data_IF_774897596863
#
_entry.id   IF_774897596863
#
_cell.length_a   1.000
_cell.length_b   1.000
_cell.length_c   1.000
_cell.angle_alpha   90.00
_cell.angle_beta   90.00
_cell.angle_gamma   90.00
#
_symmetry.space_group_name_H-M   'P 1'
#
loop_
_entity.id
_entity.type
_entity.pdbx_description
1 polymer ?
#
# COMPACT_ATOMS: atom_id res chain seq x y z
N UNK A 1 42.66 -36.20 -56.92
CA UNK A 1 42.70 -34.60 -56.11
C UNK A 1 40.85 -34.78 -55.45
N UNK A 2 40.55 -35.11 -54.54
CA UNK A 2 39.53 -35.15 -54.03
C UNK A 2 38.87 -33.81 -53.85
N UNK A 3 37.39 -33.57 -54.12
CA UNK A 3 36.67 -32.55 -53.32
C UNK A 3 35.31 -32.89 -53.03
N UNK A 4 34.50 -33.37 -51.86
CA UNK A 4 33.38 -33.67 -51.95
C UNK A 4 32.81 -33.15 -51.18
N UNK A 5 31.42 -32.38 -51.80
CA UNK A 5 30.33 -32.64 -51.47
C UNK A 5 29.96 -31.57 -49.82
N UNK A 6 29.43 -30.40 -49.63
CA UNK A 6 28.84 -30.07 -48.71
C UNK A 6 27.25 -29.62 -49.17
N UNK A 7 26.87 -30.92 -49.25
CA UNK A 7 24.88 -30.93 -49.16
C UNK A 7 24.38 -30.47 -48.32
N UNK A 8 24.28 -29.27 -47.74
CA UNK A 8 23.75 -28.95 -46.12
C UNK A 8 22.11 -29.24 -46.88
N UNK A 9 21.56 -30.07 -46.26
CA UNK A 9 20.07 -30.43 -46.49
C UNK A 9 19.43 -29.34 -45.14
N UNK A 10 18.99 -28.53 -45.59
CA UNK A 10 18.32 -27.79 -44.76
C UNK A 10 16.73 -28.16 -44.63
N UNK A 11 16.09 -29.12 -43.78
CA UNK A 11 15.00 -29.66 -44.18
C UNK A 11 14.62 -30.12 -42.54
N UNK A 12 15.13 -29.54 -40.99
CA UNK A 12 14.98 -30.44 -40.45
C UNK A 12 13.53 -29.22 -39.81
N UNK A 13 12.08 -29.38 -39.87
CA UNK A 13 11.51 -28.75 -39.04
C UNK A 13 10.89 -29.26 -38.13
N UNK A 14 11.63 -27.94 -37.46
CA UNK A 14 11.35 -27.81 -35.65
C UNK A 14 10.58 -29.23 -34.85
N UNK A 15 11.43 -29.92 -34.64
CA UNK A 15 11.00 -30.96 -33.76
C UNK A 15 9.70 -30.82 -32.83
N UNK A 16 9.74 -29.35 -32.40
CA UNK A 16 8.74 -29.15 -31.28
C UNK A 16 7.41 -28.93 -31.59
N UNK A 17 7.35 -28.63 -33.16
CA UNK A 17 5.29 -28.94 -33.51
C UNK A 17 5.36 -30.58 -33.94
N UNK A 18 6.20 -31.52 -33.66
CA UNK A 18 5.43 -32.51 -33.98
C UNK A 18 5.76 -33.43 -32.41
N UNK A 19 6.08 -32.79 -31.62
CA UNK A 19 6.55 -33.50 -30.08
C UNK A 19 5.16 -34.02 -29.54
N UNK A 20 3.92 -33.15 -29.64
CA UNK A 20 2.37 -33.82 -29.33
C UNK A 20 2.03 -35.04 -30.36
N UNK A 21 2.28 -34.97 -31.39
CA UNK A 21 2.04 -35.85 -31.98
C UNK A 21 2.82 -37.35 -32.24
N UNK A 22 4.00 -37.34 -31.96
CA UNK A 22 5.15 -38.33 -31.27
C UNK A 22 4.50 -38.71 -29.91
N UNK A 23 4.35 -37.81 -28.79
CA UNK A 23 3.98 -38.33 -27.57
C UNK A 23 2.62 -38.65 -27.98
N UNK A 24 1.47 -38.79 -29.13
CA UNK A 24 0.21 -39.32 -29.13
C UNK A 24 0.53 -40.96 -29.62
N UNK A 25 1.43 -41.51 -31.01
CA UNK A 25 2.10 -42.33 -30.88
C UNK A 25 2.86 -43.15 -29.83
N UNK A 26 3.93 -42.34 -29.13
CA UNK A 26 4.14 -43.22 -28.17
C UNK A 26 3.49 -43.80 -27.07
N UNK A 27 2.75 -42.95 -26.76
CA UNK A 27 1.52 -43.33 -25.63
C UNK A 27 0.06 -44.75 -26.61
N UNK A 28 -0.35 -44.75 -27.73
CA UNK A 28 -0.75 -45.66 -28.14
C UNK A 28 0.13 -46.96 -28.75
N UNK A 29 1.65 -46.93 -28.35
CA UNK A 29 2.51 -48.10 -29.04
C UNK A 29 3.01 -48.61 -27.45
N UNK A 30 3.28 -47.72 -26.85
CA UNK A 30 4.76 -48.28 -25.80
C UNK A 30 4.57 -47.66 -24.92
N UNK A 31 3.56 -47.36 -24.06
CA UNK A 31 3.01 -46.56 -22.51
C UNK A 31 1.39 -47.08 -21.83
N UNK A 32 1.89 -48.48 -21.98
CA UNK A 32 0.26 -49.00 -21.43
C UNK A 32 0.17 -48.34 -19.64
N UNK A 33 1.49 -48.54 -18.98
CA UNK A 33 1.36 -47.97 -17.51
C UNK A 33 2.26 -46.87 -16.94
N UNK A 34 2.17 -46.04 -17.90
CA UNK A 34 2.81 -44.63 -17.54
C UNK A 34 2.54 -43.59 -18.02
N UNK A 35 2.93 -42.41 -17.77
CA UNK A 35 2.57 -41.04 -18.38
C UNK A 35 3.94 -40.35 -18.33
N UNK A 36 4.14 -39.15 -19.51
CA UNK A 36 4.82 -38.46 -19.44
C UNK A 36 4.46 -37.29 -18.94
N UNK A 37 5.71 -36.70 -18.18
CA UNK A 37 5.53 -35.06 -17.42
C UNK A 37 5.18 -34.12 -18.75
N UNK A 38 4.20 -33.37 -18.49
CA UNK A 38 3.97 -32.68 -19.96
C UNK A 38 4.89 -30.81 -19.53
N UNK A 39 4.86 -30.43 -20.42
CA UNK A 39 5.97 -29.14 -20.60
C UNK A 39 4.62 -28.08 -20.24
N UNK A 40 4.95 -27.27 -19.23
CA UNK A 40 3.36 -26.53 -19.00
C UNK A 40 4.31 -25.50 -18.14
N UNK A 41 4.06 -23.94 -18.69
CA UNK A 41 5.15 -22.83 -18.45
C UNK A 41 4.62 -22.33 -16.97
N UNK A 42 5.33 -22.79 -15.75
CA UNK A 42 5.31 -21.92 -14.42
C UNK A 42 5.42 -23.47 -14.05
N UNK A 43 5.21 -24.53 -14.14
CA UNK A 43 5.18 -25.44 -13.36
C UNK A 43 6.38 -26.26 -13.32
N UNK A 44 6.54 -26.66 -11.61
CA UNK A 44 7.57 -27.41 -11.53
C UNK A 44 7.02 -28.68 -10.96
N UNK A 45 7.89 -29.91 -11.23
CA UNK A 45 6.98 -31.20 -10.89
C UNK A 45 8.00 -31.49 -9.63
N UNK A 46 7.56 -32.59 -8.37
CA UNK A 46 8.12 -33.33 -7.60
C UNK A 46 7.24 -34.25 -7.34
N UNK A 47 8.07 -35.68 -6.51
CA UNK A 47 7.07 -36.09 -5.88
C UNK A 47 6.68 -35.92 -4.40
N UNK A 48 6.04 -35.93 -4.02
CA UNK A 48 5.31 -36.49 -2.38
C UNK A 48 6.85 -36.04 -1.09
N UNK A 49 6.81 -35.24 -0.42
CA UNK A 49 8.15 -35.15 0.56
C UNK A 49 9.26 -34.65 -0.27
N UNK A 50 9.62 -34.95 -1.73
CA UNK A 50 10.74 -34.73 -2.08
C UNK A 50 10.69 -33.03 -2.34
N UNK A 51 12.48 -32.85 -2.68
CA UNK A 51 12.33 -31.32 -3.02
C UNK A 51 12.99 -31.35 -3.91
N UNK A 52 13.75 -32.81 -5.21
CA UNK A 52 13.99 -32.57 -6.33
C UNK A 52 12.98 -33.00 -6.96
N UNK A 53 13.35 -32.22 -8.25
CA UNK A 53 12.52 -31.64 -9.26
C UNK A 53 12.83 -32.01 -10.53
N UNK A 54 11.94 -32.78 -11.10
CA UNK A 54 11.73 -34.22 -11.77
C UNK A 54 11.74 -33.09 -13.44
N UNK A 55 12.31 -33.14 -14.10
CA UNK A 55 12.88 -32.66 -15.49
C UNK A 55 10.82 -33.09 -16.32
N UNK A 56 10.74 -31.97 -17.27
CA UNK A 56 9.75 -32.07 -18.36
C UNK A 56 10.34 -33.57 -19.04
N UNK A 57 8.98 -34.13 -19.27
CA UNK A 57 9.56 -35.71 -20.60
C UNK A 57 9.90 -36.59 -19.15
N UNK A 58 9.90 -36.71 -18.09
CA UNK A 58 10.29 -37.62 -17.46
C UNK A 58 9.39 -38.60 -17.89
N UNK A 59 9.37 -39.63 -17.48
CA UNK A 59 8.09 -40.84 -17.47
C UNK A 59 7.87 -41.53 -15.96
N UNK A 60 6.76 -41.62 -15.57
CA UNK A 60 5.91 -41.74 -14.75
C UNK A 60 5.00 -43.08 -14.52
N UNK A 61 4.86 -43.85 -13.37
CA UNK A 61 4.85 -45.08 -13.38
C UNK A 61 3.03 -44.62 -13.20
N UNK A 62 2.60 -45.42 -13.44
CA UNK A 62 0.94 -45.87 -13.06
C UNK A 62 0.46 -45.54 -11.84
N UNK A 63 -0.81 -45.03 -11.27
CA UNK A 63 -0.74 -44.96 -9.95
C UNK A 63 0.18 -43.97 -9.00
N UNK A 64 0.76 -43.00 -9.80
CA UNK A 64 1.88 -42.23 -8.80
C UNK A 64 1.21 -40.83 -8.70
N UNK A 65 1.54 -39.58 -7.95
CA UNK A 65 1.29 -38.66 -7.24
C UNK A 65 2.26 -37.88 -7.71
N UNK A 66 2.01 -36.56 -8.62
CA UNK A 66 3.20 -35.72 -8.83
C UNK A 66 2.82 -34.63 -8.00
N UNK A 67 3.82 -34.22 -7.58
CA UNK A 67 2.84 -32.77 -6.75
C UNK A 67 3.55 -31.65 -7.68
N UNK A 68 2.69 -30.39 -8.37
CA UNK A 68 2.64 -29.28 -8.58
C UNK A 68 3.37 -28.20 -8.11
N UNK A 69 4.25 -27.41 -8.14
CA UNK A 69 4.74 -26.74 -7.53
C UNK A 69 5.19 -25.32 -8.56
N UNK A 70 5.36 -23.68 -8.43
CA UNK A 70 5.27 -23.08 -9.50
C UNK A 70 6.54 -22.63 -9.18
N UNK A 71 7.19 -22.06 -10.58
CA UNK A 71 8.45 -21.59 -11.15
C UNK A 71 8.51 -20.10 -10.39
N UNK A 72 9.73 -19.65 -10.85
CA UNK A 72 9.63 -18.01 -9.52
C UNK A 72 9.40 -17.28 -10.58
N UNK A 73 8.29 -16.28 -10.02
CA UNK A 73 7.49 -15.28 -10.97
C UNK A 73 6.27 -15.96 -10.96
N UNK A 74 5.86 -17.07 -10.70
CA UNK A 74 4.39 -17.88 -10.80
C UNK A 74 4.14 -18.17 -9.33
N UNK A 75 2.51 -17.58 -9.42
CA UNK A 75 2.30 -18.08 -7.65
C UNK A 75 0.95 -19.02 -8.43
N UNK A 76 0.62 -20.00 -6.83
CA UNK A 76 -0.02 -21.01 -6.99
C UNK A 76 -1.29 -20.37 -6.52
N UNK A 77 -2.44 -20.24 -7.44
CA UNK A 77 -4.10 -19.59 -7.52
C UNK A 77 -4.70 -20.70 -5.97
N UNK A 78 -4.59 -22.02 -6.16
CA UNK A 78 -4.81 -22.96 -5.38
C UNK A 78 -3.91 -23.88 -5.02
N UNK A 79 -4.32 -24.08 -3.22
CA UNK A 79 -3.26 -24.41 -1.91
C UNK A 79 -2.39 -25.82 -2.36
N UNK A 80 -2.84 -26.49 -3.57
CA UNK A 80 -2.44 -27.56 -3.60
C UNK A 80 -2.26 -28.15 -4.95
N UNK A 81 -1.38 -28.46 -5.85
CA UNK A 81 -1.82 -28.74 -7.07
C UNK A 81 -1.01 -30.35 -6.89
N UNK A 82 -1.79 -31.29 -7.72
CA UNK A 82 -1.74 -32.51 -7.95
C UNK A 82 -1.84 -32.88 -9.26
N UNK A 83 -0.83 -34.14 -9.68
CA UNK A 83 -1.32 -34.74 -10.48
C UNK A 83 -0.94 -36.19 -11.11
N UNK A 84 -2.31 -37.26 -11.11
CA UNK A 84 -2.50 -38.38 -11.15
C UNK A 84 -2.43 -39.08 -12.36
N UNK A 85 -0.81 -40.31 -12.58
CA UNK A 85 -0.70 -41.16 -13.43
C UNK A 85 -1.87 -41.91 -13.56
N UNK A 86 -2.64 -42.00 -14.81
CA UNK A 86 -3.96 -42.84 -14.73
C UNK A 86 -3.43 -44.03 -15.99
N UNK A 87 -2.01 -43.69 -16.27
CA UNK A 87 -1.61 -45.29 -17.77
C UNK A 87 -2.15 -44.28 -18.42
N UNK A 88 -1.46 -45.06 -19.80
CA UNK A 88 -1.90 -44.77 -21.16
C UNK A 88 -1.99 -43.13 -21.40
N UNK A 89 -0.51 -42.70 -20.58
CA UNK A 89 -0.18 -40.88 -21.38
C UNK A 89 -1.50 -40.35 -20.45
N UNK A 90 -2.73 -40.45 -19.92
CA UNK A 90 -3.64 -40.06 -19.16
C UNK A 90 -3.03 -39.56 -17.70
N UNK A 91 -3.53 -38.30 -17.26
CA UNK A 91 -3.17 -38.00 -16.46
C UNK A 91 -4.63 -37.04 -15.54
N UNK A 92 -5.06 -37.00 -14.72
CA UNK A 92 -5.81 -36.53 -13.96
C UNK A 92 -5.09 -35.48 -12.84
N UNK A 93 -5.74 -34.20 -13.31
CA UNK A 93 -5.31 -33.06 -12.38
C UNK A 93 -6.72 -32.17 -11.65
N UNK A 94 -6.37 -31.58 -10.64
CA UNK A 94 -7.36 -30.94 -9.68
C UNK A 94 -7.62 -29.93 -9.89
N UNK A 95 -6.51 -29.11 -10.84
CA UNK A 95 -7.27 -27.75 -11.55
C UNK A 95 -6.50 -28.14 -12.81
N UNK A 96 -6.89 -26.88 -14.03
CA UNK A 96 -6.71 -27.14 -15.29
C UNK A 96 -5.73 -26.21 -15.25
N UNK A 97 -5.45 -24.87 -14.40
CA UNK A 97 -4.13 -23.90 -14.29
C UNK A 97 -3.66 -23.60 -13.04
N UNK A 98 -2.65 -24.14 -12.72
CA UNK A 98 -2.10 -23.63 -11.03
C UNK A 98 -1.79 -22.69 -10.94
N UNK A 99 -0.81 -22.51 -11.92
CA UNK A 99 0.47 -21.53 -11.79
C UNK A 99 -0.01 -20.05 -12.31
N UNK A 100 0.10 -18.93 -12.02
CA UNK A 100 -0.17 -17.47 -12.38
C UNK A 100 0.99 -17.16 -12.68
N UNK A 101 1.41 -15.57 -13.16
CA UNK A 101 1.80 -14.77 -12.99
C UNK A 101 0.30 -13.87 -12.52
N UNK A 102 1.05 -13.00 -11.24
CA UNK A 102 -0.48 -12.46 -10.67
C UNK A 102 0.24 -10.80 -10.27
N UNK A 103 -1.08 -10.63 -10.64
CA UNK A 103 -0.51 -8.99 -10.09
C UNK A 103 -0.62 -8.30 -9.03
N UNK A 104 0.03 -7.44 -8.47
CA UNK A 104 0.73 -7.28 -7.33
C UNK A 104 -0.75 -6.75 -5.93
N UNK A 105 -0.53 -7.07 -4.91
CA UNK A 105 -1.84 -6.53 -4.04
C UNK A 105 -2.36 -4.71 -4.43
N UNK A 106 -3.33 -4.52 -4.51
CA UNK A 106 -3.68 -3.40 -4.25
C UNK A 106 -4.06 -2.16 -3.15
N UNK A 107 -3.28 -1.46 -2.47
CA UNK A 107 -2.85 -0.94 -0.78
C UNK A 107 -3.10 0.70 -1.73
N UNK A 108 -4.09 1.18 -0.84
CA UNK A 108 -4.28 2.73 -1.03
C UNK A 108 -4.65 3.63 0.40
N UNK A 109 -4.00 4.75 0.80
CA UNK A 109 -4.68 5.38 1.78
C UNK A 109 -5.81 6.40 1.57
N UNK A 110 -6.09 6.55 0.65
CA UNK A 110 -7.03 7.83 -0.14
C UNK A 110 -8.29 6.81 -1.40
N UNK A 111 -7.98 5.95 -1.40
CA UNK A 111 -9.29 4.95 -2.75
C UNK A 111 -9.87 4.14 -1.59
N UNK A 112 -10.53 3.53 -2.25
CA UNK A 112 -11.32 2.65 -1.95
C UNK A 112 -11.37 1.51 -3.09
N UNK A 113 -10.83 0.45 -2.80
CA UNK A 113 -10.74 -0.44 -3.99
C UNK A 113 -11.48 -1.62 -3.81
N UNK A 114 -12.17 -2.15 -4.57
CA UNK A 114 -12.76 -3.52 -4.90
C UNK A 114 -12.47 -3.96 -5.84
N UNK A 115 -12.29 -5.63 -5.73
CA UNK A 115 -11.59 -6.34 -6.72
C UNK A 115 -12.92 -7.44 -6.71
N UNK A 116 -13.08 -7.79 -8.36
CA UNK A 116 -14.01 -9.03 -8.51
C UNK A 116 -13.00 -10.26 -9.66
N UNK A 117 -13.48 -10.90 -9.20
CA UNK A 117 -13.14 -12.01 -10.68
C UNK A 117 -13.96 -12.78 -10.69
N UNK A 118 -14.26 -13.15 -12.30
CA UNK A 118 -15.87 -13.15 -12.48
C UNK A 118 -17.14 -13.41 -11.86
N UNK A 119 -17.30 -11.87 -11.45
CA UNK A 119 -18.23 -11.43 -10.58
C UNK A 119 -18.24 -11.66 -9.22
N UNK A 120 -17.57 -12.10 -8.66
CA UNK A 120 -17.32 -12.44 -7.34
C UNK A 120 -16.35 -11.68 -6.39
N UNK A 121 -16.14 -12.12 -4.83
CA UNK A 121 -15.69 -10.67 -4.42
C UNK A 121 -14.34 -11.58 -4.67
N UNK A 122 -13.37 -11.04 -4.67
CA UNK A 122 -11.41 -10.87 -4.69
C UNK A 122 -10.61 -10.36 -3.65
N UNK A 123 -10.50 -10.18 -2.91
CA UNK A 123 -9.46 -9.66 -2.19
C UNK A 123 -7.88 -8.88 -2.72
N UNK A 124 -8.28 -7.26 -2.64
CA UNK A 124 -7.43 -6.89 -3.16
C UNK A 124 -5.97 -6.25 -2.50
N UNK A 125 -6.33 -6.99 -1.26
CA UNK A 125 -4.78 -6.67 -0.38
C UNK A 125 -3.48 -7.94 -0.82
N UNK A 126 -4.27 -9.18 -1.80
CA UNK A 126 -3.56 -10.21 -2.00
C UNK A 126 -3.17 -10.38 -3.55
N UNK A 127 -1.81 -10.74 -3.79
CA UNK A 127 -2.03 -11.11 -5.50
C UNK A 127 -3.16 -11.66 -5.95
N UNK A 128 -3.21 -10.95 -7.21
CA UNK A 128 -4.81 -11.26 -8.45
C UNK A 128 -4.40 -11.76 -9.11
N UNK A 129 -5.28 -12.86 -9.32
CA UNK A 129 -5.02 -13.77 -10.59
C UNK A 129 -5.10 -13.12 -11.85
N UNK A 130 -5.26 -13.36 -13.13
CA UNK A 130 -5.47 -12.69 -13.94
C UNK A 130 -7.38 -12.84 -14.60
N UNK A 131 -7.16 -11.58 -14.98
CA UNK A 131 -9.22 -11.16 -15.05
C UNK A 131 -9.68 -10.61 -14.18
N UNK A 132 -8.61 -10.20 -13.00
CA UNK A 132 -9.42 -10.14 -11.89
C UNK A 132 -9.96 -8.00 -12.21
N UNK A 133 -10.66 -7.77 -12.22
CA UNK A 133 -11.17 -6.51 -12.26
C UNK A 133 -11.37 -5.69 -10.94
N UNK A 134 -10.35 -4.57 -10.69
CA UNK A 134 -10.30 -3.70 -9.58
C UNK A 134 -10.99 -2.23 -10.02
N UNK A 135 -12.00 -2.12 -9.14
CA UNK A 135 -12.77 -1.07 -9.40
C UNK A 135 -12.27 0.02 -8.28
N UNK A 136 -11.48 1.12 -8.50
CA UNK A 136 -11.08 2.45 -7.93
C UNK A 136 -11.99 3.25 -7.05
N UNK A 137 -12.13 4.18 -6.05
CA UNK A 137 -12.62 5.54 -6.08
C UNK A 137 -12.01 6.33 -5.06
N UNK A 138 -12.37 7.22 -4.76
CA UNK A 138 -12.18 8.57 -3.82
C UNK A 138 -12.33 7.84 -2.59
N UNK A 139 -12.06 7.69 -1.28
CA UNK A 139 -12.56 8.04 0.26
C UNK A 139 -13.74 8.64 0.21
N UNK A 140 -14.47 8.78 1.28
CA UNK A 140 -15.33 9.84 1.14
C UNK A 140 -14.81 11.31 1.89
N UNK A 141 -13.65 11.05 2.55
CA UNK A 141 -13.24 12.42 2.77
C UNK A 141 -11.87 12.75 2.08
N UNK A 142 -11.80 12.43 0.84
CA UNK A 142 -10.73 12.55 -0.21
C UNK A 142 -11.98 13.18 -1.47
N UNK A 143 -10.56 13.53 -2.99
CA UNK A 143 -11.56 14.26 -3.78
C UNK A 143 -10.36 13.73 -4.85
N UNK A 144 -10.78 13.77 -6.05
CA UNK A 144 -10.19 13.24 -7.30
C UNK A 144 -8.97 14.40 -7.79
N UNK A 145 -8.00 14.28 -8.28
CA UNK A 145 -7.35 15.29 -8.88
C UNK A 145 -8.06 16.35 -9.69
N UNK A 146 -8.77 15.63 -10.61
CA UNK A 146 -9.30 16.61 -11.81
C UNK A 146 -10.78 17.11 -11.34
N UNK A 147 -11.29 17.09 -10.02
CA UNK A 147 -12.74 17.19 -9.27
C UNK A 147 -14.31 16.32 -9.83
N UNK A 148 -13.67 15.49 -10.80
CA UNK A 148 -14.59 14.35 -11.34
C UNK A 148 -14.39 13.18 -10.41
N UNK A 149 -15.39 12.91 -9.96
CA UNK A 149 -15.42 11.43 -8.94
C UNK A 149 -15.23 10.64 -10.41
N UNK A 150 -14.54 9.98 -11.22
CA UNK A 150 -14.54 8.99 -12.00
C UNK A 150 -13.81 7.59 -11.57
N UNK A 151 -14.67 6.45 -11.54
CA UNK A 151 -14.31 5.58 -11.00
C UNK A 151 -13.26 4.63 -12.14
N UNK A 152 -12.08 4.38 -11.14
CA UNK A 152 -11.12 4.17 -12.48
C UNK A 152 -11.38 2.55 -12.46
N UNK A 153 -11.29 1.92 -13.44
CA UNK A 153 -11.04 0.02 -13.16
C UNK A 153 -9.84 -0.08 -13.96
N UNK A 154 -9.13 -1.18 -13.56
CA UNK A 154 -8.12 -1.73 -13.72
C UNK A 154 -8.17 -3.07 -13.81
N UNK A 155 -7.71 -3.73 -14.83
CA UNK A 155 -7.48 -5.31 -15.53
C UNK A 155 -6.25 -5.92 -15.19
N UNK A 156 -6.39 -6.98 -14.23
CA UNK A 156 -4.94 -7.92 -14.19
C UNK A 156 -4.63 -8.28 -15.35
N UNK A 157 -3.91 -8.01 -16.16
CA UNK A 157 -3.52 -9.28 -17.31
C UNK A 157 -2.64 -9.88 -17.39
N UNK A 158 -2.45 -10.95 -17.88
CA UNK A 158 -1.92 -12.03 -17.95
C UNK A 158 -0.53 -12.17 -17.64
N UNK A 159 0.34 -11.08 -17.61
CA UNK A 159 2.06 -10.98 -17.30
C UNK A 159 1.95 -10.80 -16.76
N UNK A 160 0.75 -10.66 -15.17
CA UNK A 160 0.93 -10.54 -14.10
C UNK A 160 0.95 -9.04 -13.62
N UNK A 161 0.64 -7.99 -14.60
CA UNK A 161 0.67 -6.44 -14.62
C UNK A 161 -0.64 -5.93 -14.33
N UNK A 162 -1.09 -4.87 -13.33
CA UNK A 162 -2.31 -3.77 -13.97
C UNK A 162 -2.03 -3.41 -15.01
N UNK A 163 -3.26 -3.06 -15.94
CA UNK A 163 -3.29 -2.20 -17.03
C UNK A 163 -3.04 -0.81 -17.14
N UNK A 164 -3.83 -0.33 -15.70
CA UNK A 164 -3.69 1.21 -15.34
C UNK A 164 -2.75 1.27 -13.77
N UNK A 165 -2.50 2.51 -13.58
CA UNK A 165 -2.02 2.68 -12.14
C UNK A 165 -2.76 3.14 -11.71
N UNK A 166 -3.00 3.52 -10.34
CA UNK A 166 -3.74 3.75 -9.44
C UNK A 166 -3.46 5.19 -9.37
N UNK A 167 -4.11 6.54 -9.27
CA UNK A 167 -3.92 7.66 -9.32
C UNK A 167 -4.06 7.91 -7.40
N UNK A 168 -4.43 8.93 -7.15
CA UNK A 168 -3.85 9.15 -6.13
C UNK A 168 -4.94 10.57 -5.17
N UNK A 169 -5.81 10.33 -4.44
CA UNK A 169 -7.12 11.19 -4.08
C UNK A 169 -6.48 12.43 -3.15
N UNK A 170 -6.54 13.52 -3.09
CA UNK A 170 -6.49 14.47 -2.18
C UNK A 170 -7.24 14.73 -1.14
N UNK A 171 -7.24 14.99 0.37
CA UNK A 171 -7.90 15.07 1.17
C UNK A 171 -8.27 16.17 0.67
N UNK A 172 -9.95 16.26 1.31
CA UNK A 172 -10.33 17.63 1.17
C UNK A 172 -10.26 18.35 2.95
N UNK A 173 -9.84 19.77 2.64
CA UNK A 173 -9.25 20.47 3.28
C UNK A 173 -9.82 21.68 3.88
N UNK A 174 -9.80 22.34 5.02
CA UNK A 174 -10.40 23.88 5.58
C UNK A 174 -11.52 23.94 5.43
N UNK A 175 -12.38 22.74 5.67
CA UNK A 175 -13.67 22.38 6.13
C UNK A 175 -13.90 21.82 7.10
N UNK A 176 -14.89 23.17 8.21
CA UNK A 176 -15.25 22.96 9.56
C UNK A 176 -16.59 22.29 9.51
N UNK A 177 -16.92 21.23 10.11
CA UNK A 177 -17.87 19.93 10.45
C UNK A 177 -19.01 21.25 11.60
N UNK A 178 -19.46 22.02 11.40
CA UNK A 178 -20.84 22.16 12.37
C UNK A 178 -21.77 21.68 11.65
N UNK A 179 -23.01 21.51 12.22
CA UNK A 179 -24.34 21.22 12.03
C UNK A 179 -24.65 22.77 12.42
N UNK A 180 -24.75 23.95 12.22
CA UNK A 180 -25.54 25.35 12.34
C UNK A 180 -24.80 25.81 13.51
N UNK A 181 -24.22 26.39 13.88
CA UNK A 181 -24.25 27.51 14.93
C UNK A 181 -23.38 28.60 14.69
N UNK A 182 -23.11 29.68 15.49
CA UNK A 182 -22.50 31.09 15.14
C UNK A 182 -21.74 30.74 15.91
N UNK A 183 -20.61 31.81 15.00
CA UNK A 183 -19.10 32.32 15.65
C UNK A 183 -19.02 32.99 16.77
N UNK A 184 -19.03 32.78 18.07
CA UNK A 184 -18.58 33.49 19.13
C UNK A 184 -17.54 33.51 19.57
N UNK A 185 -17.15 35.39 19.48
CA UNK A 185 -16.14 35.11 19.78
C UNK A 185 -15.88 35.77 21.66
N UNK A 186 -15.20 35.18 22.55
CA UNK A 186 -14.83 35.04 23.56
C UNK A 186 -14.33 34.10 24.31
N UNK A 187 -13.36 33.14 23.65
CA UNK A 187 -12.72 32.00 24.73
C UNK A 187 -13.35 30.98 25.37
N UNK A 188 -14.22 30.68 24.77
CA UNK A 188 -15.07 29.75 25.67
C UNK A 188 -14.31 28.41 24.67
N UNK A 189 -14.52 27.19 24.72
CA UNK A 189 -14.46 25.34 25.29
C UNK A 189 -14.82 25.56 23.35
N UNK A 190 -13.91 25.20 22.72
CA UNK A 190 -14.31 24.66 21.72
C UNK A 190 -14.92 23.55 21.54
N UNK A 191 -15.82 23.61 20.70
CA UNK A 191 -16.48 22.39 20.09
C UNK A 191 -16.43 21.42 19.15
N UNK A 192 -16.26 20.21 19.13
CA UNK A 192 -16.39 19.40 18.06
C UNK A 192 -16.70 19.57 17.24
N UNK A 193 -15.14 19.26 15.89
CA UNK A 193 -15.64 19.37 14.55
C UNK A 193 -15.31 21.23 14.07
N UNK A 194 -15.06 22.34 15.36
CA UNK A 194 -15.00 23.72 14.79
C UNK A 194 -13.74 24.08 14.40
N UNK A 195 -12.32 23.15 14.62
CA UNK A 195 -11.05 23.15 14.24
C UNK A 195 -10.33 21.71 13.89
N UNK A 196 -11.03 20.88 12.87
CA UNK A 196 -10.36 19.66 13.19
C UNK A 196 -9.34 19.35 12.13
N UNK A 197 -8.29 20.66 12.13
CA UNK A 197 -7.31 20.57 11.65
C UNK A 197 -6.46 20.78 13.08
N UNK A 198 -7.03 21.15 14.17
CA UNK A 198 -6.10 21.33 15.43
C UNK A 198 -5.40 20.05 16.19
N UNK A 199 -4.38 20.45 16.37
CA UNK A 199 -3.34 19.39 16.89
C UNK A 199 -2.63 19.57 18.71
N UNK A 200 -2.79 18.80 19.25
CA UNK A 200 -2.19 19.06 21.04
C UNK A 200 -0.57 18.44 20.49
N UNK A 201 0.19 18.69 20.68
CA UNK A 201 1.64 18.34 20.77
C UNK A 201 2.02 17.99 22.45
N UNK A 202 2.48 16.95 22.70
CA UNK A 202 2.94 16.98 23.99
C UNK A 202 4.29 16.04 24.15
N UNK A 203 4.95 16.50 25.18
CA UNK A 203 6.16 16.04 24.91
C UNK A 203 6.07 14.68 26.24
N UNK A 204 6.74 13.80 26.61
CA UNK A 204 7.15 12.98 27.76
C UNK A 204 7.97 13.85 28.69
N UNK A 205 7.52 13.84 29.75
CA UNK A 205 8.15 14.38 30.82
C UNK A 205 8.70 13.22 31.62
N UNK A 206 9.77 13.14 31.86
CA UNK A 206 10.80 12.26 32.50
C UNK A 206 10.74 11.73 33.66
N UNK A 207 10.35 12.77 34.45
CA UNK A 207 10.61 13.01 36.13
C UNK A 207 9.93 13.01 36.67
N UNK A 208 7.69 12.80 35.83
CA UNK A 208 6.94 12.37 36.25
C UNK A 208 6.12 11.41 35.37
N UNK A 209 7.33 11.09 34.29
CA UNK A 209 6.20 10.25 33.20
C UNK A 209 5.14 10.54 32.23
N UNK A 210 4.64 11.44 32.79
CA UNK A 210 3.65 12.31 32.23
C UNK A 210 3.47 12.79 30.67
N UNK A 211 2.92 13.09 30.13
CA UNK A 211 2.80 13.80 28.93
C UNK A 211 2.14 15.34 28.64
N UNK A 212 3.13 16.37 29.00
CA UNK A 212 2.88 17.59 28.65
C UNK A 212 2.84 18.60 28.01
N UNK A 213 1.18 18.88 27.48
CA UNK A 213 1.25 19.82 25.76
C UNK A 213 2.20 20.61 25.82
N UNK A 214 2.94 20.86 25.43
CA UNK A 214 4.16 21.73 24.86
C UNK A 214 3.72 23.07 23.81
N UNK A 215 2.85 22.68 23.05
CA UNK A 215 2.50 23.31 21.71
C UNK A 215 1.14 22.73 21.52
N UNK A 216 1.03 23.74 20.00
CA UNK A 216 -0.29 23.63 19.22
C UNK A 216 0.21 23.10 17.87
N UNK A 217 -0.16 22.92 16.85
CA UNK A 217 -0.26 22.48 15.46
C UNK A 217 -1.13 22.56 14.59
N UNK A 218 -0.98 22.35 12.94
CA UNK A 218 -2.04 22.02 12.14
C UNK A 218 -2.05 20.37 11.35
N UNK A 219 -2.84 20.08 11.18
CA UNK A 219 -2.92 18.65 9.92
C UNK A 219 -2.66 19.32 9.22
N UNK A 220 -1.60 19.09 7.94
CA UNK A 220 -1.37 19.48 6.14
C UNK A 220 -1.79 18.07 5.55
N UNK A 221 -1.61 16.99 5.88
CA UNK A 221 -1.81 16.02 5.79
C UNK A 221 -1.75 14.33 6.18
N UNK A 222 -2.32 13.50 5.85
CA UNK A 222 -2.48 12.25 6.94
C UNK A 222 -1.21 11.98 7.78
N UNK A 223 0.13 12.05 7.47
CA UNK A 223 1.42 12.00 8.27
C UNK A 223 2.02 13.06 8.53
N UNK A 224 1.36 14.32 8.34
CA UNK A 224 2.35 15.78 8.21
C UNK A 224 1.47 16.61 9.04
N UNK A 225 2.26 17.20 9.95
CA UNK A 225 1.75 18.49 10.78
C UNK A 225 2.53 19.18 10.72
N UNK A 226 1.95 20.64 10.62
CA UNK A 226 2.63 21.82 10.70
C UNK A 226 2.89 22.39 11.81
N UNK A 227 3.80 23.05 12.46
CA UNK A 227 4.27 23.33 14.13
C UNK A 227 4.90 24.78 13.87
N UNK A 228 5.13 25.17 15.03
CA UNK A 228 6.83 25.97 15.20
C UNK A 228 7.86 25.45 15.69
N UNK A 229 9.08 26.09 15.23
CA UNK A 229 10.46 25.70 15.94
C UNK A 229 10.69 25.88 17.15
N UNK A 230 10.40 26.87 17.48
CA UNK A 230 10.89 27.21 18.67
C UNK A 230 9.83 25.86 19.72
N UNK A 231 8.79 25.07 19.36
CA UNK A 231 8.61 24.36 20.00
C UNK A 231 9.41 23.01 20.48
N UNK A 232 10.75 22.72 19.68
CA UNK A 232 11.52 21.27 19.35
C UNK A 232 13.08 22.06 20.11
N UNK A 233 13.51 23.48 19.32
CA UNK A 233 14.90 24.04 19.36
C UNK A 233 15.21 24.11 20.61
N UNK A 234 16.37 23.50 20.41
CA UNK A 234 17.57 23.67 22.07
C UNK A 234 18.88 24.43 21.49
N UNK A 235 18.99 25.43 22.62
CA UNK A 235 20.33 25.55 22.27
C UNK A 235 21.36 24.99 21.64
N UNK A 236 22.39 25.05 21.06
CA UNK A 236 23.59 24.13 20.73
C UNK A 236 23.14 22.91 19.84
N UNK A 237 21.97 22.85 19.31
CA UNK A 237 21.47 21.87 18.62
C UNK A 237 22.68 21.90 17.14
N UNK A 238 22.86 20.39 16.96
CA UNK A 238 23.99 20.60 15.83
C UNK A 238 22.56 20.02 14.66
N UNK A 239 21.92 20.16 14.66
CA UNK A 239 21.12 19.28 13.47
C UNK A 239 19.65 19.65 13.61
N UNK A 240 18.89 20.01 12.44
CA UNK A 240 17.72 20.76 12.04
C UNK A 240 16.51 19.67 12.32
N UNK A 241 16.65 18.29 12.46
CA UNK A 241 16.32 17.23 11.97
C UNK A 241 16.00 16.30 13.66
N UNK A 242 15.31 16.09 14.20
CA UNK A 242 15.25 14.89 14.95
C UNK A 242 14.85 13.98 14.70
N UNK A 243 15.34 12.71 14.52
CA UNK A 243 14.52 11.20 14.55
C UNK A 243 14.33 10.98 15.94
N UNK A 244 12.74 10.67 16.07
CA UNK A 244 12.33 10.31 17.39
C UNK A 244 12.04 8.66 17.71
N UNK A 245 12.75 8.23 18.59
CA UNK A 245 12.83 6.35 18.72
C UNK A 245 12.64 6.26 20.25
N UNK A 246 12.25 6.69 20.87
CA UNK A 246 12.03 7.01 22.41
C UNK A 246 10.84 7.64 23.18
N UNK A 247 9.73 7.63 22.00
CA UNK A 247 8.39 8.21 22.35
C UNK A 247 8.22 8.95 22.86
N UNK A 248 9.28 10.58 22.75
CA UNK A 248 9.75 11.56 23.63
C UNK A 248 8.55 12.56 23.19
N UNK A 249 7.40 12.44 22.30
CA UNK A 249 6.60 13.28 21.45
C UNK A 249 5.21 12.19 21.51
N UNK A 250 4.71 12.68 21.63
CA UNK A 250 3.04 12.21 21.07
C UNK A 250 2.31 13.51 20.09
N UNK A 251 1.36 13.19 19.55
CA UNK A 251 0.63 13.98 19.02
C UNK A 251 -1.04 13.52 18.79
N UNK A 252 -1.74 14.48 19.52
CA UNK A 252 -3.19 14.28 19.74
C UNK A 252 -3.58 15.14 18.74
N UNK A 253 -4.67 14.43 17.62
CA UNK A 253 -5.46 15.35 16.89
C UNK A 253 -7.41 14.54 17.14
N UNK A 254 -8.17 15.84 17.02
CA UNK A 254 -9.70 15.53 17.29
C UNK A 254 -9.88 15.52 18.90
N UNK A 255 -9.22 16.17 20.00
CA UNK A 255 -8.84 16.22 21.07
C UNK A 255 -9.07 17.54 21.49
N UNK A 256 -9.97 18.18 22.70
CA UNK A 256 -10.26 19.39 22.86
C UNK A 256 -9.62 19.23 24.51
N UNK A 257 -9.46 18.40 25.31
CA UNK A 257 -9.10 18.45 26.89
C UNK A 257 -7.63 18.82 26.49
N UNK A 258 -7.04 19.01 27.58
CA UNK A 258 -5.33 19.34 27.67
C UNK A 258 -4.99 18.07 28.14
N UNK A 259 -5.82 17.93 28.81
CA UNK A 259 -4.80 16.16 29.57
C UNK A 259 -4.85 15.26 29.19
N UNK A 260 -3.45 14.54 28.73
CA UNK A 260 -2.87 13.82 27.50
C UNK A 260 -3.82 12.42 27.85
N UNK A 261 -3.86 12.15 29.43
CA UNK A 261 -4.89 10.47 29.66
C UNK A 261 -6.26 11.12 29.63
N UNK A 262 -7.02 11.52 28.84
CA UNK A 262 -8.33 12.05 28.80
C UNK A 262 -8.49 11.51 27.37
N UNK A 263 -9.00 10.44 26.79
CA UNK A 263 -9.94 10.10 25.65
C UNK A 263 -11.42 10.77 26.03
N UNK A 264 -11.27 12.06 25.22
CA UNK A 264 -12.43 13.18 25.42
C UNK A 264 -13.86 12.87 24.33
N UNK A 265 -13.49 12.74 23.76
CA UNK A 265 -14.55 11.82 22.55
C UNK A 265 -14.24 10.94 21.46
N UNK A 266 -15.08 10.45 20.55
CA UNK A 266 -14.82 9.48 19.59
C UNK A 266 -13.82 9.69 18.53
N UNK A 267 -13.49 10.70 18.22
CA UNK A 267 -12.14 11.43 17.43
C UNK A 267 -10.68 11.45 17.90
N UNK A 268 -10.73 11.41 19.07
CA UNK A 268 -9.48 12.03 19.70
C UNK A 268 -8.73 10.56 19.05
N UNK A 269 -7.55 10.91 18.44
CA UNK A 269 -6.50 9.17 18.00
C UNK A 269 -4.77 10.66 18.41
N UNK A 270 -4.27 10.06 19.33
CA UNK A 270 -3.47 9.64 19.65
C UNK A 270 -1.82 8.94 18.66
N UNK A 271 -0.97 9.74 18.42
CA UNK A 271 0.00 9.40 17.27
C UNK A 271 1.47 9.34 17.57
N UNK A 272 2.25 8.07 17.36
CA UNK A 272 4.05 8.67 17.39
C UNK A 272 4.39 9.52 16.47
N UNK A 273 5.37 10.46 16.90
CA UNK A 273 6.47 11.24 16.25
C UNK A 273 7.51 9.78 15.11
N UNK A 274 7.67 10.35 14.02
CA UNK A 274 8.88 9.51 13.30
C UNK A 274 9.90 10.80 13.58
N UNK A 275 10.16 11.71 12.91
CA UNK A 275 10.91 12.75 12.77
C UNK A 275 9.98 14.38 12.85
N UNK A 276 11.15 15.36 13.20
CA UNK A 276 10.72 16.73 13.16
C UNK A 276 11.82 17.24 12.32
N UNK A 277 11.14 18.22 11.62
CA UNK A 277 12.24 18.98 10.63
C UNK A 277 11.98 20.45 11.07
N UNK A 278 12.95 21.20 11.95
CA UNK A 278 12.97 22.34 11.62
C UNK A 278 13.65 22.79 10.42
N UNK A 279 13.12 24.63 10.29
CA UNK A 279 13.79 25.21 9.21
C UNK A 279 14.96 25.02 9.44
N UNK A 280 15.64 25.30 8.46
CA UNK A 280 17.33 25.39 8.41
C UNK A 280 17.75 26.82 9.21
N UNK A 281 16.96 27.95 8.70
CA UNK A 281 17.15 29.78 9.13
C UNK A 281 16.64 29.74 10.40
N UNK A 282 16.14 29.30 11.19
CA UNK A 282 15.73 29.11 12.44
C UNK A 282 16.82 28.90 13.62
N UNK A 283 17.02 30.00 14.28
CA UNK A 283 18.38 30.36 15.55
C UNK A 283 18.04 30.64 16.82
N UNK A 284 16.49 30.37 16.90
CA UNK A 284 16.24 31.13 18.22
C UNK A 284 16.12 32.24 18.42
N UNK A 285 16.13 32.61 19.76
CA UNK A 285 16.36 34.04 20.01
C UNK A 285 17.68 34.73 19.05
N UNK A 286 18.46 34.30 19.23
CA UNK A 286 19.77 35.03 18.01
C UNK A 286 19.11 35.52 16.87
N UNK A 287 18.72 34.94 16.12
CA UNK A 287 17.55 34.86 14.74
C UNK A 287 16.94 35.59 15.01
N UNK A 288 16.25 36.31 16.30
CA UNK A 288 14.39 36.73 16.45
C UNK A 288 13.62 36.51 16.04
N UNK A 289 13.44 35.09 16.29
CA UNK A 289 12.58 33.98 16.07
C UNK A 289 12.30 34.10 14.58
N UNK A 290 13.36 34.36 13.75
CA UNK A 290 12.44 34.25 12.52
C UNK A 290 12.84 32.91 11.70
N UNK A 291 12.18 32.53 10.79
CA UNK A 291 11.69 31.23 9.87
C UNK A 291 11.03 30.23 11.31
N UNK A 292 10.15 30.82 12.03
CA UNK A 292 9.81 29.92 13.24
C UNK A 292 8.36 28.67 12.96
N UNK A 293 9.28 28.08 11.95
CA UNK A 293 8.24 26.76 11.33
C UNK A 293 8.78 25.19 11.49
N UNK A 294 8.16 24.27 11.46
CA UNK A 294 8.17 22.94 11.66
C UNK A 294 7.79 21.83 11.32
N UNK A 295 7.72 20.98 10.52
CA UNK A 295 7.27 19.55 10.16
C UNK A 295 7.28 18.14 10.99
N UNK A 296 6.36 18.28 11.36
CA UNK A 296 6.17 16.74 12.29
C UNK A 296 5.70 15.69 11.21
N UNK A 297 6.98 14.78 11.03
CA UNK A 297 6.02 13.04 10.37
C UNK A 297 5.81 12.41 11.75
N UNK A 298 4.39 11.94 11.20
CA UNK A 298 3.72 10.96 12.11
C UNK A 298 4.43 9.50 11.62
N UNK A 299 4.39 8.64 12.49
CA UNK A 299 4.62 7.41 11.91
C UNK A 299 3.46 6.40 11.98
N UNK A 300 2.38 6.61 11.73
CA UNK A 300 0.85 6.58 11.80
C UNK A 300 0.15 7.38 10.83
N UNK A 301 -0.73 7.27 9.74
CA UNK A 301 -1.38 7.98 9.56
C UNK A 301 -2.60 8.20 10.13
N UNK A 302 -3.01 9.67 10.19
CA UNK A 302 -4.29 10.63 10.78
C UNK A 302 -4.92 9.46 9.95
N UNK A 303 -6.89 9.12 10.66
CA UNK A 303 -7.54 8.97 9.93
C UNK A 303 -8.51 10.17 10.31
N UNK A 304 -8.97 10.55 8.43
CA UNK A 304 -9.77 11.71 8.68
C UNK A 304 -11.15 11.28 8.70
N UNK A 305 -12.09 12.49 9.22
CA UNK A 305 -13.34 11.89 9.73
C UNK A 305 -13.98 13.48 10.08
N UNK A 306 -14.88 13.58 10.21
CA UNK A 306 -16.09 15.44 10.16
C UNK A 306 -15.09 16.04 11.89
N UNK A 307 -14.52 14.57 13.06
CA UNK A 307 -13.68 16.08 14.03
C UNK A 307 -12.44 16.23 13.61
N UNK A 308 -12.03 15.38 12.53
CA UNK A 308 -10.29 15.56 12.03
C UNK A 308 -10.31 15.34 10.63
N UNK A 309 -9.57 17.00 9.98
CA UNK A 309 -9.73 16.83 8.62
C UNK A 309 -8.41 17.68 8.12
N UNK A 310 -7.51 18.01 7.58
CA UNK A 310 -6.23 18.77 7.21
C UNK A 310 -6.71 19.85 6.80
N UNK A 311 -5.82 21.43 7.32
CA UNK A 311 -6.24 22.79 6.71
C UNK A 311 -5.64 22.72 5.00
N UNK A 312 -6.15 23.64 4.68
CA UNK A 312 -5.57 23.74 3.02
C UNK A 312 -4.39 24.73 3.36
N UNK A 313 -3.54 24.27 2.53
CA UNK A 313 -2.08 25.08 2.13
C UNK A 313 -2.29 26.15 1.09
N UNK A 314 -2.21 27.55 0.69
CA UNK A 314 -1.86 28.46 -0.18
C UNK A 314 -0.41 28.10 -1.05
N UNK A 315 -0.59 27.21 -1.90
CA UNK A 315 0.74 26.87 -2.69
C UNK A 315 1.19 28.07 -3.49
N UNK A 316 -0.02 28.71 -3.98
CA UNK A 316 -0.20 29.83 -4.89
C UNK A 316 0.23 31.13 -4.56
N UNK A 317 -0.01 31.25 -3.03
CA UNK A 317 -0.02 32.86 -2.27
C UNK A 317 -0.43 33.44 -3.25
N UNK A 318 -2.09 33.06 -3.08
CA UNK A 318 -2.86 33.81 -3.98
C UNK A 318 -3.74 34.58 -2.69
N UNK A 319 -3.67 34.54 -1.29
CA UNK A 319 -4.10 34.69 -0.29
C UNK A 319 -3.45 36.06 0.06
N UNK A 320 -3.35 36.87 0.33
CA UNK A 320 -2.56 37.50 0.70
C UNK A 320 -3.06 37.65 2.46
N UNK A 321 -2.24 37.41 3.71
CA UNK A 321 -2.43 37.61 5.09
C UNK A 321 -1.62 38.66 5.22
N UNK A 322 -2.33 39.63 5.81
CA UNK A 322 -1.42 40.49 6.64
C UNK A 322 -0.80 40.34 7.73
N UNK A 323 0.39 40.91 8.37
CA UNK A 323 0.93 41.15 9.15
C UNK A 323 -0.04 41.39 10.87
N UNK A 324 -0.25 40.77 11.29
CA UNK A 324 -1.75 40.68 12.65
C UNK A 324 -2.79 40.12 12.48
N UNK A 325 -3.33 39.07 10.84
CA UNK A 325 -4.39 38.54 11.05
C UNK A 325 -4.59 37.30 12.05
N UNK A 326 -5.69 37.55 12.34
CA UNK A 326 -6.43 36.17 13.92
C UNK A 326 -6.60 34.81 12.69
N UNK A 327 -6.08 33.79 12.74
CA UNK A 327 -6.36 32.52 12.30
C UNK A 327 -7.32 32.00 13.67
N UNK A 328 -7.89 31.01 13.04
CA UNK A 328 -8.86 30.27 14.22
C UNK A 328 -7.69 29.54 14.99
N UNK A 329 -7.32 29.76 15.94
CA UNK A 329 -6.76 28.61 17.17
C UNK A 329 -8.06 28.28 17.96
N UNK A 330 -8.00 26.43 18.32
CA UNK A 330 -8.79 25.52 18.76
C UNK A 330 -7.99 25.77 20.24
N UNK A 331 -8.53 27.17 21.22
CA UNK A 331 -8.01 27.21 22.91
C UNK A 331 -8.55 25.46 23.11
N UNK A 332 -7.52 24.61 24.18
CA UNK A 332 -8.30 23.65 24.44
C UNK A 332 -8.14 23.99 26.22
N UNK A 333 -9.63 23.65 26.98
CA UNK A 333 -9.74 24.37 28.25
C UNK A 333 -9.07 23.48 28.88
#
# INVERSE_FOLDING_TARGET
>A
MDDPKDGIFSGFADLKYYVQWIRGILNKHFIENSCFLPIVEGILYSYEGSNEILSHGTLINHHRTIIEKCELGYHMAYPIGIRFCQGKGKWLSNTEKLCFKMCPPLISDSLDIKCSHNGKYANCSNLSIPDTIATASCKPTFTAPNGQEITLELLCQSNGLWNKQLYRCHPYCGRVYVKNHVLIDNGDKALVGTAPWNVGIYQLNKTDSNYDMICGGSIISPNLIISAAHCFWKKAMLSKKISITDDLYKIAVGKYDRNFTIIDNEFTQIINVETIHLKEGYYGPTGFHAEDIAIIVLQNLVSFSNGVSPICIDWNGKYNVANGDQGKKAQTS
#
